data_IF_955462694356
#
_entry.id   IF_955462694356
#
_cell.length_a   1.000
_cell.length_b   1.000
_cell.length_c   1.000
_cell.angle_alpha   90.00
_cell.angle_beta   90.00
_cell.angle_gamma   90.00
#
_symmetry.space_group_name_H-M   'P 1'
#
loop_
_entity.id
_entity.type
_entity.pdbx_description
1 polymer ?
#
# COMPACT_ATOMS: atom_id res chain seq x y z
N UNK A 1 17.63 100.02 -25.18
CA UNK A 1 17.05 98.69 -24.36
C UNK A 1 16.64 97.88 -25.46
N UNK A 2 17.67 96.53 -25.81
CA UNK A 2 17.62 95.34 -26.82
C UNK A 2 17.28 94.33 -25.60
N UNK A 3 16.47 93.37 -25.56
CA UNK A 3 16.06 92.24 -24.37
C UNK A 3 15.24 91.61 -26.02
N UNK A 4 16.06 90.78 -26.54
CA UNK A 4 15.43 89.17 -27.69
C UNK A 4 16.31 88.45 -27.80
N UNK A 5 17.70 88.00 -28.00
CA UNK A 5 18.64 87.55 -28.73
C UNK A 5 19.43 86.18 -27.62
N UNK A 6 18.81 86.01 -26.30
CA UNK A 6 19.06 84.96 -25.30
C UNK A 6 18.67 83.81 -25.86
N UNK A 7 17.31 83.66 -26.02
CA UNK A 7 16.47 82.73 -26.11
C UNK A 7 16.58 81.54 -27.34
N UNK A 8 16.84 82.37 -28.53
CA UNK A 8 17.20 81.09 -29.42
C UNK A 8 18.17 80.87 -29.54
N UNK A 9 19.12 80.99 -28.78
CA UNK A 9 20.34 80.23 -28.86
C UNK A 9 20.32 78.97 -27.87
N UNK A 10 20.00 79.23 -26.56
CA UNK A 10 19.64 77.86 -26.16
C UNK A 10 18.75 76.62 -26.67
N UNK A 11 17.45 77.09 -27.30
CA UNK A 11 17.19 76.23 -28.19
C UNK A 11 17.53 75.33 -29.59
N UNK A 12 18.77 76.14 -29.69
CA UNK A 12 19.50 75.32 -30.72
C UNK A 12 20.72 74.83 -30.16
N UNK A 13 21.34 75.21 -29.03
CA UNK A 13 22.14 74.74 -27.97
C UNK A 13 21.67 73.25 -27.80
N UNK A 14 20.01 72.90 -27.42
CA UNK A 14 19.11 71.77 -26.97
C UNK A 14 19.22 70.90 -28.25
N UNK A 15 19.27 71.42 -29.61
CA UNK A 15 18.83 70.76 -30.98
C UNK A 15 19.95 69.89 -31.40
N UNK A 16 21.43 70.51 -30.89
CA UNK A 16 22.41 69.83 -31.27
C UNK A 16 23.43 69.02 -30.21
N UNK A 17 22.60 68.89 -29.36
CA UNK A 17 23.00 67.92 -27.85
C UNK A 17 23.19 66.12 -28.26
N UNK A 18 23.63 65.54 -28.70
CA UNK A 18 24.06 64.33 -28.90
C UNK A 18 23.66 63.58 -27.65
N UNK A 19 24.09 63.70 -26.56
CA UNK A 19 23.96 63.65 -25.72
C UNK A 19 22.44 63.38 -24.36
N UNK A 20 21.34 64.34 -25.36
CA UNK A 20 20.24 64.37 -25.10
C UNK A 20 19.45 62.84 -25.60
N UNK A 21 20.13 62.86 -26.77
CA UNK A 21 19.29 61.96 -27.80
C UNK A 21 19.49 60.34 -27.54
N UNK A 22 20.80 59.53 -26.69
CA UNK A 22 21.21 58.69 -25.79
C UNK A 22 20.70 58.61 -25.04
N UNK A 23 20.44 59.58 -23.93
CA UNK A 23 19.60 59.33 -22.49
C UNK A 23 18.44 59.23 -23.33
N UNK A 24 17.14 59.90 -23.68
CA UNK A 24 16.24 59.73 -24.21
C UNK A 24 16.04 57.64 -25.12
N UNK A 25 17.10 56.94 -25.50
CA UNK A 25 17.10 55.56 -25.89
C UNK A 25 17.38 54.91 -24.97
N UNK A 26 18.48 55.50 -24.14
CA UNK A 26 18.54 54.47 -23.04
C UNK A 26 17.52 54.39 -21.86
N UNK A 27 16.55 55.52 -22.05
CA UNK A 27 15.28 55.45 -20.64
C UNK A 27 14.57 54.40 -21.42
N UNK A 28 14.20 54.70 -22.45
CA UNK A 28 13.00 53.73 -23.76
C UNK A 28 13.59 52.19 -23.19
N UNK A 29 14.58 52.05 -23.85
CA UNK A 29 15.57 50.58 -23.57
C UNK A 29 14.97 50.25 -22.05
N UNK A 30 15.71 51.26 -21.21
CA UNK A 30 15.51 50.60 -19.43
C UNK A 30 14.10 50.08 -18.96
N UNK A 31 13.27 51.30 -19.31
CA UNK A 31 11.52 50.95 -19.51
C UNK A 31 11.51 49.31 -20.26
N UNK A 32 11.85 48.99 -21.50
CA UNK A 32 11.52 48.02 -21.82
C UNK A 32 12.24 46.87 -20.90
N UNK A 33 13.35 46.66 -20.71
CA UNK A 33 14.14 45.96 -19.98
C UNK A 33 13.73 45.38 -18.77
N UNK A 34 13.11 46.42 -17.80
CA UNK A 34 12.82 46.29 -16.45
C UNK A 34 10.97 45.83 -16.95
N UNK A 35 10.20 45.97 -17.74
CA UNK A 35 8.90 45.44 -18.00
C UNK A 35 9.60 43.83 -18.50
N UNK A 36 10.10 43.87 -19.47
CA UNK A 36 10.35 42.30 -19.31
C UNK A 36 11.28 41.48 -18.09
N UNK A 37 11.54 42.08 -16.96
CA UNK A 37 11.97 41.48 -15.60
C UNK A 37 10.77 41.24 -14.89
N UNK A 38 10.05 41.86 -14.75
CA UNK A 38 8.21 42.86 -14.58
C UNK A 38 7.82 41.45 -14.38
N UNK A 39 7.32 41.05 -15.95
CA UNK A 39 6.53 39.98 -16.24
C UNK A 39 7.14 38.68 -16.04
N UNK A 40 8.99 38.17 -16.17
CA UNK A 40 9.32 37.71 -15.40
C UNK A 40 9.13 37.20 -13.97
N UNK A 41 9.39 38.02 -13.14
CA UNK A 41 8.46 37.66 -11.74
C UNK A 41 6.81 37.74 -11.61
N UNK A 42 6.77 37.82 -12.01
CA UNK A 42 4.85 37.65 -12.67
C UNK A 42 4.82 36.44 -12.76
N UNK A 43 5.20 35.89 -13.93
CA UNK A 43 5.19 34.57 -14.41
C UNK A 43 5.55 33.42 -13.44
N UNK A 44 7.10 34.06 -13.02
CA UNK A 44 7.62 32.91 -11.47
C UNK A 44 6.82 32.73 -10.47
N UNK A 45 5.87 34.14 -9.93
CA UNK A 45 4.93 34.01 -8.58
C UNK A 45 3.81 33.21 -9.39
N UNK A 46 3.64 33.11 -10.51
CA UNK A 46 2.28 32.52 -10.85
C UNK A 46 2.48 31.19 -10.44
N UNK A 47 3.73 30.38 -11.49
CA UNK A 47 4.35 28.93 -11.25
C UNK A 47 4.12 28.55 -9.81
N UNK A 48 4.78 29.20 -9.07
CA UNK A 48 4.77 28.89 -7.82
C UNK A 48 3.66 28.83 -6.99
N UNK A 49 2.34 30.04 -7.36
CA UNK A 49 0.90 29.85 -7.04
C UNK A 49 0.28 28.62 -7.09
N UNK A 50 0.63 28.04 -8.71
CA UNK A 50 0.08 26.79 -9.59
C UNK A 50 0.73 26.00 -8.87
N UNK A 51 1.51 25.82 -8.40
CA UNK A 51 2.29 24.51 -7.65
C UNK A 51 2.05 24.45 -6.22
N UNK A 52 2.01 25.45 -5.34
CA UNK A 52 1.23 25.26 -4.26
C UNK A 52 -0.27 24.87 -4.27
N UNK A 53 -1.49 25.10 -5.28
CA UNK A 53 -2.87 24.73 -5.01
C UNK A 53 -2.77 23.75 -5.52
N UNK A 54 -1.38 23.10 -6.62
CA UNK A 54 -1.65 21.23 -6.80
C UNK A 54 -1.52 20.67 -5.58
N UNK A 55 -0.59 20.87 -4.95
CA UNK A 55 -0.01 20.29 -3.72
C UNK A 55 -1.22 19.97 -2.67
N UNK A 56 -1.81 21.20 -2.31
CA UNK A 56 -3.32 21.24 -1.78
C UNK A 56 -4.14 20.74 -2.43
N UNK A 57 -4.51 20.69 -3.53
CA UNK A 57 -5.67 19.53 -4.23
C UNK A 57 -5.27 18.48 -4.31
N UNK A 58 -3.93 18.06 -4.46
CA UNK A 58 -3.33 16.73 -4.15
C UNK A 58 -3.88 15.69 -2.69
N UNK A 59 -3.55 16.54 -1.79
CA UNK A 59 -3.72 16.77 -0.48
C UNK A 59 -5.07 16.49 -0.07
N UNK A 60 -5.83 17.22 -0.77
CA UNK A 60 -7.10 17.48 -0.19
C UNK A 60 -7.70 16.45 -0.74
N UNK A 61 -7.49 16.22 -2.58
CA UNK A 61 -8.50 15.05 -3.05
C UNK A 61 -7.83 13.33 -1.89
N UNK A 62 -6.99 13.20 -1.82
CA UNK A 62 -6.17 11.96 -1.24
C UNK A 62 -7.11 12.02 0.23
N UNK A 63 -6.92 13.12 1.00
CA UNK A 63 -7.54 12.85 2.45
C UNK A 63 -9.17 12.70 2.07
N UNK A 64 -9.76 13.28 1.21
CA UNK A 64 -11.28 13.47 1.17
C UNK A 64 -11.73 11.72 0.11
N UNK A 65 -10.69 11.51 -0.18
CA UNK A 65 -11.08 10.11 -0.49
C UNK A 65 -11.19 8.76 0.83
N UNK A 66 -9.73 9.40 1.47
CA UNK A 66 -9.73 8.33 2.80
C UNK A 66 -10.91 8.59 3.91
N UNK A 67 -11.55 9.78 3.93
CA UNK A 67 -12.57 9.62 4.77
C UNK A 67 -13.24 9.54 3.97
N UNK A 68 -14.24 8.87 3.12
CA UNK A 68 -15.36 8.06 2.38
C UNK A 68 -15.20 6.87 2.50
N UNK A 69 -13.62 6.34 3.08
CA UNK A 69 -13.32 4.51 3.19
C UNK A 69 -13.21 4.61 4.76
N UNK A 70 -13.08 5.80 5.63
CA UNK A 70 -13.81 5.54 7.22
C UNK A 70 -14.89 5.86 6.68
N UNK A 71 -16.01 6.36 6.47
CA UNK A 71 -17.82 5.73 6.83
C UNK A 71 -17.95 7.29 6.71
N UNK A 72 -16.99 8.21 6.49
CA UNK A 72 -17.48 9.60 6.60
C UNK A 72 -18.41 10.38 5.48
N UNK A 73 -19.69 10.67 5.92
CA UNK A 73 -20.37 11.82 4.54
C UNK A 73 -19.99 13.36 4.45
N UNK A 74 -19.24 13.82 5.08
CA UNK A 74 -18.86 15.40 5.29
C UNK A 74 -17.10 15.22 4.60
N UNK A 75 -17.60 14.56 3.64
CA UNK A 75 -16.22 14.58 2.32
C UNK A 75 -15.67 15.91 1.70
N UNK A 76 -16.30 16.68 1.71
CA UNK A 76 -16.76 18.03 1.13
C UNK A 76 -15.87 18.92 2.30
N UNK A 77 -15.59 18.52 3.39
CA UNK A 77 -15.38 19.83 4.71
C UNK A 77 -13.84 18.78 4.73
N UNK A 78 -13.84 17.68 4.82
CA UNK A 78 -12.19 17.07 4.39
C UNK A 78 -11.68 17.75 3.64
N UNK A 79 -11.93 17.78 2.91
CA UNK A 79 -10.85 18.58 1.69
C UNK A 79 -10.52 19.98 1.62
N UNK A 80 -11.82 20.77 2.02
CA UNK A 80 -11.37 21.73 2.92
C UNK A 80 -10.92 22.27 3.79
N UNK A 81 -10.80 21.58 4.70
CA UNK A 81 -10.09 21.91 5.85
C UNK A 81 -8.45 21.18 5.90
N UNK A 82 -8.56 20.57 4.57
CA UNK A 82 -6.76 20.04 4.30
C UNK A 82 -6.42 21.27 3.52
N UNK A 83 -6.93 21.69 2.70
CA UNK A 83 -6.51 23.06 1.25
C UNK A 83 -6.20 24.63 2.46
N UNK A 84 -7.26 24.30 3.48
CA UNK A 84 -7.20 25.62 4.38
C UNK A 84 -5.58 25.47 5.17
N UNK A 85 -5.00 24.14 5.27
CA UNK A 85 -4.24 23.94 6.17
C UNK A 85 -2.97 24.42 5.07
N UNK A 86 -2.85 24.33 3.62
CA UNK A 86 -2.12 25.21 2.79
C UNK A 86 -2.32 26.73 2.65
N UNK A 87 -3.16 27.17 3.28
CA UNK A 87 -3.70 28.79 3.31
C UNK A 87 -4.79 28.75 2.08
N UNK A 88 -5.20 28.01 1.53
CA UNK A 88 -5.89 28.19 0.51
C UNK A 88 -7.73 27.60 0.98
N UNK A 89 -8.32 28.77 2.29
CA UNK A 89 -9.41 28.34 2.55
C UNK A 89 -10.15 28.63 1.77
N UNK A 90 -11.22 27.64 1.51
CA UNK A 90 -12.91 28.29 0.66
C UNK A 90 -13.73 29.47 1.04
N UNK A 91 -13.85 30.30 0.23
CA UNK A 91 -14.24 31.63 0.40
C UNK A 91 -13.83 32.59 0.83
N UNK A 92 -12.42 32.61 1.10
CA UNK A 92 -11.57 33.72 1.37
C UNK A 92 -10.79 34.39 0.64
N UNK A 93 -10.14 35.50 0.33
CA UNK A 93 -9.11 35.97 -0.38
C UNK A 93 -9.90 35.42 -1.99
N UNK A 94 -10.71 35.16 -2.59
CA UNK A 94 -11.10 34.48 -3.51
C UNK A 94 -11.39 33.50 -4.13
N UNK A 95 -10.60 32.76 -3.02
CA UNK A 95 -10.00 31.36 -3.57
C UNK A 95 -11.36 30.04 -3.23
N UNK A 96 -11.66 29.35 -4.30
CA UNK A 96 -13.03 28.50 -4.04
C UNK A 96 -12.35 27.03 -4.31
N UNK A 97 -12.79 26.03 -2.92
CA UNK A 97 -12.49 25.00 -3.52
C UNK A 97 -13.59 24.29 -3.37
N UNK A 98 -13.66 23.36 -4.99
CA UNK A 98 -14.79 22.62 -5.39
C UNK A 98 -14.66 20.77 -5.29
N UNK A 99 -15.51 20.78 -5.06
CA UNK A 99 -15.55 19.03 -4.19
C UNK A 99 -16.64 18.06 -4.79
N UNK A 100 -16.36 17.41 -6.14
CA UNK A 100 -17.04 16.21 -6.72
C UNK A 100 -17.00 15.14 -6.65
N UNK A 101 -17.86 14.32 -5.91
CA UNK A 101 -18.21 12.95 -6.00
C UNK A 101 -19.27 12.40 -6.72
N UNK A 102 -19.27 11.88 -7.73
CA UNK A 102 -18.22 11.61 -8.86
C UNK A 102 -17.56 12.58 -9.38
N UNK A 103 -16.24 12.56 -9.79
CA UNK A 103 -15.48 13.37 -10.70
C UNK A 103 -16.29 14.05 -11.47
N UNK A 104 -16.67 15.34 -11.82
CA UNK A 104 -17.24 16.31 -13.22
C UNK A 104 -16.51 16.15 -14.70
N UNK A 105 -15.08 15.92 -14.98
CA UNK A 105 -14.56 15.99 -15.80
C UNK A 105 -13.40 15.08 -15.76
N UNK A 106 -11.72 15.54 -16.69
CA UNK A 106 -11.29 14.04 -16.76
C UNK A 106 -11.25 12.35 -17.03
N UNK A 107 -10.56 12.25 -17.02
CA UNK A 107 -10.33 10.60 -17.50
C UNK A 107 -11.07 10.17 -16.03
N UNK A 108 -11.83 10.44 -14.82
CA UNK A 108 -11.91 9.98 -14.15
C UNK A 108 -13.27 9.88 -13.78
N UNK A 109 -14.17 10.94 -15.11
CA UNK A 109 -15.43 11.84 -15.12
C UNK A 109 -16.61 10.65 -14.50
N UNK A 110 -17.28 10.70 -13.42
CA UNK A 110 -18.53 9.55 -13.31
C UNK A 110 -18.25 8.50 -12.84
N UNK A 111 -16.78 8.45 -12.12
CA UNK A 111 -16.52 7.79 -11.55
C UNK A 111 -16.85 7.30 -10.16
N UNK A 112 -17.75 6.60 -9.53
CA UNK A 112 -18.38 6.76 -8.44
C UNK A 112 -17.03 6.19 -7.09
N UNK A 113 -16.33 5.98 -7.74
CA UNK A 113 -15.09 5.50 -6.60
C UNK A 113 -13.80 6.45 -6.72
N UNK A 114 -14.03 7.58 -7.00
CA UNK A 114 -13.56 8.32 -6.88
C UNK A 114 -13.60 9.51 -6.24
N UNK A 115 -12.61 10.90 -6.21
CA UNK A 115 -13.05 12.15 -5.40
C UNK A 115 -12.20 13.50 -5.85
N UNK A 116 -13.00 14.19 -6.70
CA UNK A 116 -12.27 15.21 -7.59
C UNK A 116 -12.27 16.36 -6.72
N UNK A 117 -11.29 17.45 -6.11
CA UNK A 117 -10.75 18.45 -6.03
C UNK A 117 -10.53 19.53 -6.78
N UNK A 118 -10.83 20.22 -6.46
CA UNK A 118 -10.37 21.59 -7.68
C UNK A 118 -10.34 22.64 -6.75
N UNK A 119 -9.24 23.37 -7.02
CA UNK A 119 -8.49 24.84 -6.28
C UNK A 119 -8.13 25.83 -7.34
N UNK A 120 -9.32 27.01 -7.41
CA UNK A 120 -9.32 27.97 -7.97
C UNK A 120 -8.47 29.24 -6.83
N UNK A 121 -7.74 29.88 -7.21
CA UNK A 121 -7.64 31.26 -6.63
C UNK A 121 -7.08 32.35 -7.89
N UNK A 122 -6.85 33.88 -6.96
CA UNK A 122 -6.73 34.69 -8.34
C UNK A 122 -5.08 34.66 -8.10
N UNK A 123 -4.87 35.12 -9.29
CA UNK A 123 -3.46 35.09 -9.58
C UNK A 123 -3.07 36.65 -9.26
N UNK A 124 -1.80 36.77 -8.32
CA UNK A 124 -1.53 37.94 -7.83
C UNK A 124 -0.34 38.59 -9.04
N UNK A 125 -0.30 39.92 -9.27
CA UNK A 125 0.64 40.65 -10.13
C UNK A 125 0.82 41.73 -9.02
N UNK A 126 2.33 41.92 -9.46
CA UNK A 126 3.33 42.93 -9.01
C UNK A 126 3.47 43.90 -10.43
N UNK A 127 3.98 43.49 -11.49
CA UNK A 127 4.51 44.27 -12.87
C UNK A 127 4.13 44.60 -13.86
N UNK A 128 2.56 43.26 -13.99
CA UNK A 128 2.15 43.46 -15.11
C UNK A 128 0.37 44.49 -15.14
N UNK A 129 -0.16 44.68 -14.00
CA UNK A 129 -1.13 45.52 -13.51
C UNK A 129 -1.21 46.72 -14.25
N UNK A 130 -0.64 47.44 -15.03
CA UNK A 130 -0.45 48.43 -15.67
C UNK A 130 -0.99 47.67 -17.86
N UNK A 131 -0.30 46.65 -17.83
CA UNK A 131 -0.55 46.14 -19.11
C UNK A 131 -1.64 44.95 -19.83
N UNK A 132 -2.40 44.57 -18.44
CA UNK A 132 -3.61 43.52 -18.52
C UNK A 132 -4.58 43.84 -17.64
N UNK A 133 -5.92 43.40 -17.82
CA UNK A 133 -6.88 44.69 -17.33
C UNK A 133 -7.60 43.30 -16.47
N UNK A 134 -7.22 42.36 -16.65
CA UNK A 134 -8.25 41.17 -15.89
C UNK A 134 -6.99 40.04 -15.25
N UNK A 135 -7.06 39.78 -13.92
CA UNK A 135 -6.12 38.68 -13.58
C UNK A 135 -7.01 37.35 -13.81
N UNK A 136 -5.13 36.35 -14.04
CA UNK A 136 -5.93 35.23 -14.47
C UNK A 136 -6.35 34.43 -13.05
N UNK A 137 -7.00 33.64 -13.46
CA UNK A 137 -7.49 32.44 -12.36
C UNK A 137 -6.16 31.48 -12.34
N UNK A 138 -5.76 30.96 -11.42
CA UNK A 138 -5.23 29.73 -11.32
C UNK A 138 -6.03 28.61 -10.34
N UNK A 139 -6.19 27.46 -11.46
CA UNK A 139 -6.67 26.72 -10.85
C UNK A 139 -5.93 25.27 -11.00
N UNK A 140 -5.62 24.36 -10.07
CA UNK A 140 -5.38 23.28 -9.71
C UNK A 140 -6.33 22.14 -9.53
N UNK A 141 -6.24 20.51 -9.41
CA UNK A 141 -6.96 19.88 -9.79
C UNK A 141 -6.55 18.42 -9.71
N UNK A 142 -7.16 18.09 -8.65
CA UNK A 142 -6.75 16.25 -8.39
C UNK A 142 -7.97 15.57 -8.41
N UNK A 143 -7.70 14.18 -8.70
CA UNK A 143 -8.67 13.21 -8.55
C UNK A 143 -8.24 12.25 -7.39
N UNK A 144 -8.86 11.68 -6.71
CA UNK A 144 -8.12 10.47 -5.74
C UNK A 144 -9.54 9.24 -5.87
N UNK A 145 -8.83 7.93 -5.95
CA UNK A 145 -9.59 6.80 -6.34
C UNK A 145 -9.51 6.28 -4.52
N UNK A 146 -10.88 6.04 -4.26
CA UNK A 146 -10.78 5.06 -3.12
C UNK A 146 -11.45 3.46 -4.04
N UNK A 147 -11.48 3.09 -3.00
CA UNK A 147 -12.27 0.86 -3.35
C UNK A 147 -11.55 0.61 -4.05
N UNK A 148 -9.97 0.94 -4.38
CA UNK A 148 -9.13 0.77 -5.85
C UNK A 148 -8.95 -0.60 -5.73
N UNK A 149 -8.88 -1.27 -4.26
CA UNK A 149 -8.21 -2.50 -4.25
C UNK A 149 -9.05 -3.11 -3.30
N UNK A 150 -9.52 -4.49 -3.72
CA UNK A 150 -10.19 -5.19 -2.88
C UNK A 150 -9.33 -5.66 -1.76
N UNK A 151 -9.79 -6.45 -0.82
CA UNK A 151 -9.75 -7.40 0.46
C UNK A 151 -8.53 -8.25 0.35
N UNK A 152 -7.61 -8.55 1.03
CA UNK A 152 -5.96 -9.30 0.53
C UNK A 152 -6.46 -10.49 0.88
N UNK A 153 -6.47 -11.49 -0.41
CA UNK A 153 -5.68 -12.50 0.15
C UNK A 153 -3.87 -12.79 0.52
N UNK A 154 -3.38 -11.86 -0.19
CA UNK A 154 -1.88 -12.28 0.27
C UNK A 154 -1.06 -10.82 0.50
N UNK A 155 -0.72 -10.38 1.38
CA UNK A 155 -0.11 -9.19 1.99
C UNK A 155 1.94 -9.27 1.99
N UNK A 156 2.36 -9.00 1.63
CA UNK A 156 3.79 -9.01 1.29
C UNK A 156 4.06 -7.83 2.29
N UNK A 157 4.71 -7.52 3.52
CA UNK A 157 4.44 -6.71 4.44
C UNK A 157 6.17 -6.22 4.78
N UNK A 158 6.90 -7.02 4.33
CA UNK A 158 8.29 -6.25 4.36
C UNK A 158 8.37 -4.73 3.28
N UNK A 159 9.36 -3.97 3.95
CA UNK A 159 8.95 -2.49 3.14
C UNK A 159 10.13 -2.02 2.17
N UNK A 160 11.63 -3.37 1.85
CA UNK A 160 11.83 -2.49 1.27
C UNK A 160 12.68 -3.58 0.53
N UNK A 161 12.22 -5.29 0.65
CA UNK A 161 12.44 -6.43 -0.47
C UNK A 161 12.53 -5.77 -1.53
N UNK A 162 13.22 -6.15 -2.83
CA UNK A 162 13.06 -6.44 -3.76
C UNK A 162 12.51 -8.03 -3.76
N UNK A 163 11.52 -7.99 -4.49
CA UNK A 163 11.00 -9.37 -5.16
C UNK A 163 9.96 -9.67 -3.36
N UNK A 164 9.33 -8.90 -2.59
CA UNK A 164 8.73 -8.85 -1.57
C UNK A 164 7.65 -9.70 -1.71
N UNK A 165 7.02 -9.74 -2.79
CA UNK A 165 5.93 -10.80 -3.55
C UNK A 165 7.03 -11.67 -4.78
N UNK A 166 6.96 -12.19 -5.04
CA UNK A 166 7.79 -13.07 -5.96
C UNK A 166 7.29 -14.66 -6.78
N UNK A 167 7.01 -14.41 -7.33
CA UNK A 167 6.71 -15.61 -8.55
C UNK A 167 7.26 -16.04 -9.56
N UNK A 168 7.49 -17.63 -9.73
CA UNK A 168 8.95 -17.84 -10.63
C UNK A 168 8.50 -19.02 -11.09
N UNK A 169 9.02 -19.86 -12.35
CA UNK A 169 8.47 -20.86 -12.72
C UNK A 169 6.99 -20.92 -13.96
N UNK A 170 6.71 -21.83 -14.37
CA UNK A 170 5.17 -22.00 -14.76
C UNK A 170 4.36 -22.43 -14.01
N UNK A 171 3.88 -21.03 -13.15
CA UNK A 171 3.24 -21.22 -11.73
C UNK A 171 1.76 -20.35 -12.19
N UNK A 172 0.69 -20.64 -11.77
CA UNK A 172 -0.75 -20.53 -11.50
C UNK A 172 -1.19 -20.30 -10.77
N UNK A 173 -1.28 -19.13 -10.53
CA UNK A 173 -1.57 -18.50 -8.85
C UNK A 173 -3.16 -17.77 -8.42
N UNK A 174 -4.13 -18.29 -8.24
CA UNK A 174 -5.11 -18.11 -8.12
C UNK A 174 -5.64 -17.40 -7.09
N UNK A 175 -5.92 -15.90 -6.68
CA UNK A 175 -6.72 -15.56 -5.78
C UNK A 175 -7.91 -15.17 -6.38
N UNK A 176 -9.18 -15.66 -5.48
CA UNK A 176 -10.16 -15.76 -5.91
C UNK A 176 -10.86 -14.87 -4.35
N UNK A 177 -11.80 -13.61 -5.79
CA UNK A 177 -12.35 -12.53 -4.95
C UNK A 177 -11.72 -11.85 -3.78
N UNK A 178 -10.32 -11.64 -4.45
CA UNK A 178 -9.17 -10.67 -3.50
C UNK A 178 -8.02 -10.54 -4.24
N UNK A 179 -7.37 -9.72 -2.96
CA UNK A 179 -6.24 -8.93 -4.03
C UNK A 179 -4.82 -9.41 -3.39
N UNK A 180 -4.08 -8.95 -4.02
CA UNK A 180 -2.59 -9.22 -3.85
C UNK A 180 -1.86 -7.42 -3.51
N UNK A 181 -1.01 -7.57 -1.98
CA UNK A 181 -0.50 -6.09 -1.69
C UNK A 181 0.91 -6.82 -1.32
N UNK A 182 1.78 -5.73 -1.88
CA UNK A 182 3.25 -5.58 -1.27
C UNK A 182 3.95 -4.36 -0.75
N UNK A 183 3.99 -4.21 0.39
CA UNK A 183 4.57 -3.04 1.08
C UNK A 183 5.93 -2.13 0.56
N UNK A 184 6.95 -2.80 0.02
CA UNK A 184 8.18 -2.53 -0.65
C UNK A 184 7.68 -1.94 -1.26
N UNK A 185 8.55 -0.41 -0.97
CA UNK A 185 9.11 0.43 -2.11
C UNK A 185 9.35 0.11 -3.24
N UNK A 186 10.52 -0.80 -3.27
CA UNK A 186 11.74 -1.22 -4.20
C UNK A 186 10.73 -1.17 -5.55
N UNK A 187 10.84 -0.82 -6.48
CA UNK A 187 10.52 -0.59 -8.18
C UNK A 187 10.45 -2.35 -8.65
N UNK A 188 10.38 -3.72 -7.96
CA UNK A 188 10.38 -4.62 -7.64
C UNK A 188 9.66 -5.20 -6.67
N UNK A 189 9.26 -4.60 -5.75
CA UNK A 189 8.07 -4.51 -4.86
C UNK A 189 7.70 -6.45 -5.17
N UNK A 190 7.14 -6.39 -6.69
CA UNK A 190 6.49 -8.13 -6.98
C UNK A 190 7.37 -8.35 -8.11
N UNK A 191 7.78 -9.24 -8.28
CA UNK A 191 7.85 -9.91 -9.79
C UNK A 191 7.46 -11.38 -10.24
N UNK A 192 7.28 -11.46 -11.82
CA UNK A 192 7.08 -12.54 -12.14
C UNK A 192 7.67 -13.10 -12.97
N UNK A 193 8.49 -14.14 -13.50
CA UNK A 193 9.63 -14.65 -14.14
C UNK A 193 9.18 -16.02 -14.84
N UNK A 194 9.46 -16.34 -16.02
CA UNK A 194 9.19 -17.48 -16.70
C UNK A 194 7.52 -17.27 -16.70
N UNK A 195 6.76 -18.23 -17.26
CA UNK A 195 5.51 -18.66 -17.77
C UNK A 195 4.23 -18.18 -16.32
N UNK A 196 5.04 -17.77 -15.16
CA UNK A 196 3.80 -17.06 -14.04
C UNK A 196 3.04 -16.58 -14.43
N UNK A 197 1.57 -16.86 -13.65
CA UNK A 197 0.45 -16.17 -14.05
C UNK A 197 -0.06 -16.19 -12.64
N UNK A 198 -0.85 -14.67 -12.59
CA UNK A 198 -1.28 -14.40 -11.05
C UNK A 198 -2.54 -13.84 -11.26
N UNK A 199 -3.57 -14.61 -11.17
CA UNK A 199 -4.94 -13.91 -11.53
C UNK A 199 -5.72 -13.62 -10.15
N UNK A 200 -6.47 -12.69 -9.81
CA UNK A 200 -6.88 -11.36 -8.41
C UNK A 200 -7.66 -10.42 -8.93
N UNK A 201 -8.60 -10.08 -8.18
CA UNK A 201 -8.84 -9.21 -7.97
C UNK A 201 -8.36 -8.08 -8.11
N UNK A 202 -7.29 -7.57 -7.49
CA UNK A 202 -6.36 -6.62 -8.03
C UNK A 202 -4.91 -6.48 -7.45
N UNK A 203 -4.50 -6.39 -7.98
CA UNK A 203 -2.77 -5.98 -7.06
C UNK A 203 -2.35 -4.49 -6.62
N UNK A 204 -2.12 -4.63 -5.00
CA UNK A 204 -1.75 -2.97 -4.64
C UNK A 204 -0.14 -3.20 -4.10
N UNK A 205 0.38 -2.01 -4.88
CA UNK A 205 1.78 -1.86 -4.37
C UNK A 205 2.25 -0.54 -4.41
N UNK A 206 3.16 -0.19 -3.30
CA UNK A 206 4.21 0.53 -2.77
C UNK A 206 4.86 1.09 -3.94
N UNK A 207 5.30 -0.13 -3.64
CA UNK A 207 7.00 -0.18 -4.90
C UNK A 207 6.19 -0.01 -6.42
N UNK A 208 7.01 -0.49 -7.23
CA UNK A 208 6.97 -1.47 -8.85
C UNK A 208 6.54 -2.97 -8.75
N UNK A 209 6.05 -3.27 -10.23
CA UNK A 209 6.59 -4.72 -10.19
C UNK A 209 7.29 -4.88 -11.66
N UNK A 210 7.71 -5.89 -12.22
CA UNK A 210 8.70 -6.11 -13.15
C UNK A 210 7.71 -7.86 -13.80
N UNK A 211 7.71 -7.92 -15.14
CA UNK A 211 6.86 -8.96 -15.50
C UNK A 211 8.66 -9.94 -16.51
N UNK A 212 8.67 -11.02 -16.50
CA UNK A 212 9.58 -11.58 -17.70
C UNK A 212 9.87 -12.51 -18.08
N UNK A 213 9.85 -12.49 -19.16
CA UNK A 213 9.65 -14.30 -20.05
C UNK A 213 8.15 -14.65 -20.19
N UNK A 214 7.60 -14.37 -20.49
CA UNK A 214 5.65 -14.88 -20.79
C UNK A 214 5.67 -14.14 -19.54
N UNK A 215 5.66 -13.71 -18.35
CA UNK A 215 4.93 -13.41 -17.10
C UNK A 215 3.47 -12.95 -17.16
N UNK A 216 2.52 -13.39 -16.77
CA UNK A 216 1.17 -12.46 -16.85
C UNK A 216 0.53 -12.21 -15.51
N UNK A 217 -0.19 -11.37 -15.41
CA UNK A 217 -1.05 -11.02 -14.46
C UNK A 217 -2.35 -10.27 -14.33
N UNK A 218 -3.38 -10.91 -14.89
CA UNK A 218 -4.75 -11.00 -15.23
C UNK A 218 -5.23 -10.69 -13.83
N UNK A 219 -5.59 -9.00 -13.81
CA UNK A 219 -6.37 -8.72 -12.69
C UNK A 219 -8.24 -8.08 -13.01
N UNK A 220 -8.87 -7.88 -12.55
CA UNK A 220 -10.01 -7.87 -12.16
C UNK A 220 -10.38 -5.94 -12.67
N UNK A 221 -9.90 -5.36 -11.30
CA UNK A 221 -9.63 -4.08 -10.59
C UNK A 221 -8.64 -3.62 -11.01
N UNK A 222 -7.46 -3.91 -12.02
CA UNK A 222 -6.12 -3.26 -12.10
C UNK A 222 -4.74 -3.98 -11.16
N UNK A 223 -4.16 -3.07 -11.57
CA UNK A 223 -2.93 -3.04 -10.87
C UNK A 223 -2.46 -1.86 -10.66
N UNK A 224 -2.16 -1.29 -8.96
CA UNK A 224 -1.83 0.14 -8.46
C UNK A 224 -1.14 0.09 -8.19
N UNK A 225 -0.12 1.01 -8.45
CA UNK A 225 1.39 1.28 -7.85
C UNK A 225 1.66 2.52 -7.28
N UNK A 226 2.37 3.29 -6.15
CA UNK A 226 2.50 4.08 -5.53
C UNK A 226 1.69 4.40 -4.48
N UNK A 227 0.97 3.35 -4.11
CA UNK A 227 -0.14 3.40 -3.09
C UNK A 227 0.24 3.02 -1.44
N UNK A 228 -0.34 3.87 0.07
CA UNK A 228 -0.20 3.86 0.84
C UNK A 228 0.36 2.12 1.22
N UNK A 229 1.30 2.04 2.22
CA UNK A 229 1.34 0.63 2.72
C UNK A 229 -0.05 -0.04 3.57
N UNK A 230 -0.63 -1.18 3.20
CA UNK A 230 -1.36 -1.31 3.84
C UNK A 230 -1.18 -2.18 5.89
N UNK A 231 -1.64 -1.77 6.65
CA UNK A 231 -1.60 -1.63 7.88
C UNK A 231 -1.77 -3.66 8.46
N UNK A 232 -0.77 -3.99 9.32
CA UNK A 232 -0.61 -5.42 9.95
C UNK A 232 -1.89 -5.59 10.56
N UNK A 233 -3.29 -6.19 10.33
CA UNK A 233 -4.50 -6.46 11.06
C UNK A 233 -4.31 -6.72 12.32
N UNK A 234 -3.01 -7.75 12.48
CA UNK A 234 -2.30 -8.82 13.37
C UNK A 234 -1.25 -8.18 14.46
N UNK A 235 -1.12 -6.69 14.00
CA UNK A 235 0.55 -6.27 14.94
C UNK A 235 -0.06 -6.32 16.13
N UNK A 236 -1.18 -5.68 16.51
CA UNK A 236 -1.18 -5.71 18.25
C UNK A 236 -1.84 -7.00 18.93
N UNK A 237 -1.86 -8.51 18.18
CA UNK A 237 -1.73 -9.14 18.71
C UNK A 237 -0.80 -10.04 19.35
N UNK A 238 -0.20 -9.98 21.26
CA UNK A 238 0.38 -10.76 21.37
C UNK A 238 0.99 -11.86 21.75
N UNK A 239 2.23 -12.45 21.57
CA UNK A 239 2.76 -14.02 21.93
C UNK A 239 1.68 -14.37 23.13
N UNK A 240 0.92 -15.50 22.82
CA UNK A 240 0.28 -16.18 24.12
C UNK A 240 1.38 -16.69 24.96
N UNK A 241 1.74 -16.27 26.30
CA UNK A 241 2.07 -16.63 27.14
C UNK A 241 1.93 -18.61 27.50
N UNK A 242 3.75 -19.17 27.42
CA UNK A 242 3.98 -20.40 27.86
C UNK A 242 4.34 -20.52 28.68
N UNK A 243 4.31 -21.96 29.00
CA UNK A 243 6.19 -22.12 30.06
C UNK A 243 5.97 -24.02 29.57
N UNK A 244 7.77 -24.22 30.20
CA UNK A 244 8.26 -25.60 29.78
C UNK A 244 7.91 -26.03 28.37
N UNK A 245 8.53 -27.93 28.58
CA UNK A 245 7.85 -28.53 27.29
C UNK A 245 7.00 -29.22 27.99
N UNK A 246 5.67 -29.84 27.09
CA UNK A 246 4.94 -30.77 27.13
C UNK A 246 5.35 -32.14 26.67
N UNK A 247 5.94 -31.42 25.50
CA UNK A 247 6.67 -32.71 24.09
C UNK A 247 8.02 -32.24 24.29
N UNK A 248 9.49 -33.17 23.84
CA UNK A 248 10.35 -32.56 23.47
C UNK A 248 11.17 -33.79 21.63
N UNK A 249 11.14 -32.68 21.22
CA UNK A 249 11.78 -33.52 19.67
C UNK A 249 11.18 -34.56 19.40
N UNK A 250 11.80 -35.17 18.15
CA UNK A 250 11.04 -36.40 17.63
C UNK A 250 9.62 -36.89 16.56
N UNK A 251 9.75 -37.71 16.72
CA UNK A 251 8.78 -38.16 15.48
C UNK A 251 6.72 -37.73 16.73
N UNK A 252 6.29 -37.40 16.28
CA UNK A 252 4.61 -37.34 16.58
C UNK A 252 4.01 -37.97 16.26
N UNK A 253 3.43 -39.29 16.76
CA UNK A 253 3.35 -40.88 16.35
C UNK A 253 1.50 -40.01 16.40
N UNK A 254 0.73 -41.22 15.24
CA UNK A 254 -0.78 -40.82 15.23
C UNK A 254 -1.75 -41.03 16.44
N UNK A 255 -2.64 -39.66 16.86
CA UNK A 255 -2.77 -38.99 18.19
C UNK A 255 -3.51 -38.29 17.85
N UNK A 256 -4.40 -38.08 19.10
CA UNK A 256 -5.29 -36.67 19.25
C UNK A 256 -4.51 -35.85 20.58
N UNK A 257 -4.49 -34.80 20.27
CA UNK A 257 -3.19 -33.78 21.10
C UNK A 257 -4.33 -33.12 21.97
N UNK A 258 -4.27 -32.45 22.78
CA UNK A 258 -5.33 -31.38 23.36
C UNK A 258 -4.20 -30.53 24.28
N UNK A 259 -4.89 -29.67 24.66
CA UNK A 259 -4.32 -28.39 25.39
C UNK A 259 -5.38 -28.80 26.27
N UNK A 260 -4.77 -28.98 27.77
CA UNK A 260 -5.75 -28.95 28.94
C UNK A 260 -5.12 -28.12 30.15
N UNK A 261 -6.55 -27.76 31.16
CA UNK A 261 -6.45 -26.35 31.71
C UNK A 261 -5.79 -24.74 31.14
N UNK A 262 -6.47 -24.79 30.57
CA UNK A 262 -6.44 -23.26 29.57
C UNK A 262 -4.93 -23.01 29.27
N UNK A 263 -4.05 -23.54 29.68
CA UNK A 263 -2.73 -23.23 28.96
C UNK A 263 -2.68 -24.11 27.21
N UNK A 264 -1.78 -23.49 26.75
CA UNK A 264 -1.00 -24.10 25.37
C UNK A 264 -0.55 -24.89 25.63
N UNK A 265 -0.37 -26.06 25.01
CA UNK A 265 0.35 -27.23 24.83
C UNK A 265 1.63 -26.84 24.16
N UNK A 266 2.62 -27.19 24.72
CA UNK A 266 4.10 -26.97 23.65
C UNK A 266 4.91 -27.94 23.79
N UNK A 267 5.60 -28.30 22.46
CA UNK A 267 6.38 -28.67 21.88
C UNK A 267 8.06 -28.18 21.71
N UNK A 268 9.12 -29.08 22.55
CA UNK A 268 10.20 -28.25 22.07
C UNK A 268 11.21 -28.98 21.35
N UNK A 269 12.44 -28.58 20.59
CA UNK A 269 13.26 -28.98 19.63
C UNK A 269 12.99 -29.91 18.53
N UNK A 270 11.77 -29.10 17.60
CA UNK A 270 11.81 -29.71 16.67
C UNK A 270 10.46 -30.69 16.89
N UNK A 271 9.63 -30.72 16.10
CA UNK A 271 8.44 -31.87 15.89
C UNK A 271 8.58 -32.61 14.34
N UNK A 272 8.09 -33.30 13.97
CA UNK A 272 8.23 -34.17 12.90
C UNK A 272 7.56 -35.46 13.20
N UNK A 273 5.69 -35.09 12.00
CA UNK A 273 5.12 -35.91 11.81
C UNK A 273 5.70 -36.78 10.14
N UNK A 274 5.33 -37.95 10.13
CA UNK A 274 5.99 -38.48 9.22
C UNK A 274 5.31 -40.40 9.32
N UNK A 275 5.89 -41.33 8.43
CA UNK A 275 5.56 -42.70 8.10
C UNK A 275 3.73 -42.63 8.19
N UNK A 276 3.12 -41.96 7.45
CA UNK A 276 1.62 -41.72 7.94
C UNK A 276 1.00 -41.71 8.80
N UNK A 277 1.58 -41.01 9.43
CA UNK A 277 1.04 -40.67 10.80
C UNK A 277 -0.21 -39.71 10.67
N UNK A 278 -1.43 -39.66 11.04
CA UNK A 278 -2.21 -38.89 11.69
C UNK A 278 -2.51 -38.01 12.90
N UNK A 279 -2.32 -36.82 12.62
CA UNK A 279 -1.85 -36.42 14.01
C UNK A 279 -3.54 -35.11 14.42
N UNK A 280 -4.47 -35.49 14.71
CA UNK A 280 -5.64 -34.36 15.18
C UNK A 280 -4.92 -33.60 16.56
N UNK A 281 -5.85 -32.50 16.21
CA UNK A 281 -5.45 -30.73 17.54
C UNK A 281 -6.61 -30.86 17.84
N UNK A 282 -7.33 -31.18 18.91
CA UNK A 282 -8.46 -30.09 19.44
C UNK A 282 -8.28 -28.55 19.32
N UNK A 283 -9.83 -28.08 19.47
CA UNK A 283 -9.52 -26.60 19.61
C UNK A 283 -8.43 -26.13 20.83
N UNK A 284 -7.57 -25.02 20.51
CA UNK A 284 -6.90 -24.60 21.22
C UNK A 284 -5.55 -23.88 21.04
N UNK A 285 -4.63 -23.33 21.73
CA UNK A 285 -2.83 -22.87 21.03
C UNK A 285 -1.92 -24.27 21.70
N UNK A 286 -1.66 -24.42 20.44
CA UNK A 286 0.43 -24.44 20.40
C UNK A 286 1.70 -24.35 19.89
N UNK A 287 1.92 -24.17 21.11
CA UNK A 287 3.12 -23.37 20.62
C UNK A 287 4.35 -24.82 19.74
N UNK A 288 4.94 -24.33 19.38
CA UNK A 288 6.20 -24.96 18.60
C UNK A 288 7.64 -24.27 19.15
N UNK A 289 8.17 -24.48 20.61
CA UNK A 289 9.23 -23.99 20.61
C UNK A 289 10.44 -24.09 20.66
N UNK A 290 11.19 -23.59 19.62
CA UNK A 290 12.68 -23.89 19.08
C UNK A 290 12.35 -24.85 18.19
N UNK A 291 13.29 -25.12 17.30
CA UNK A 291 13.11 -26.23 15.96
C UNK A 291 12.19 -26.53 15.35
N UNK A 292 11.97 -26.82 14.26
CA UNK A 292 10.67 -27.11 13.11
C UNK A 292 9.66 -27.81 13.48
N UNK A 293 8.93 -27.72 12.52
CA UNK A 293 7.91 -28.53 12.76
C UNK A 293 7.22 -28.89 11.03
N UNK A 294 8.28 -30.14 10.91
CA UNK A 294 8.14 -30.95 9.70
C UNK A 294 6.33 -31.99 9.36
N UNK A 295 5.83 -31.89 8.48
CA UNK A 295 4.82 -32.88 8.18
C UNK A 295 5.38 -32.96 6.90
N UNK A 296 5.70 -34.92 6.97
CA UNK A 296 6.29 -35.47 5.96
C UNK A 296 5.30 -36.08 4.83
N UNK A 297 5.40 -35.96 3.78
CA UNK A 297 4.55 -37.06 2.73
C UNK A 297 4.01 -38.23 3.19
N UNK A 298 2.84 -38.21 2.85
CA UNK A 298 1.93 -39.20 3.60
C UNK A 298 1.44 -38.66 5.25
N UNK A 299 1.72 -37.84 5.70
CA UNK A 299 1.39 -37.61 6.83
C UNK A 299 0.09 -36.66 7.00
N UNK A 300 -0.61 -36.55 8.26
CA UNK A 300 -1.50 -36.05 8.19
C UNK A 300 -1.60 -34.90 9.49
N UNK A 301 -1.85 -33.74 9.42
CA UNK A 301 -2.25 -32.77 10.12
C UNK A 301 -3.61 -31.74 10.38
N UNK A 302 -4.46 -32.18 11.59
CA UNK A 302 -5.44 -31.51 11.25
C UNK A 302 -6.17 -31.07 12.57
N UNK A 303 -6.58 -30.11 12.39
CA UNK A 303 -7.33 -29.47 13.42
C UNK A 303 -8.29 -28.71 13.47
N UNK A 304 -9.31 -28.66 14.73
CA UNK A 304 -10.48 -27.50 14.35
C UNK A 304 -10.62 -26.30 15.41
N UNK A 305 -10.26 -25.29 15.26
CA UNK A 305 -10.12 -23.85 16.60
C UNK A 305 -9.01 -24.07 17.08
N UNK A 306 -7.94 -24.17 15.70
CA UNK A 306 -6.43 -24.73 16.75
C UNK A 306 -5.53 -23.25 16.08
N UNK A 307 -4.80 -22.65 17.22
CA UNK A 307 -3.56 -21.94 16.65
C UNK A 307 -2.07 -22.47 16.77
N UNK A 308 -1.28 -22.80 15.46
CA UNK A 308 -0.05 -22.93 16.07
C UNK A 308 0.71 -21.86 15.98
N UNK A 309 1.83 -21.83 17.25
CA UNK A 309 2.61 -20.42 17.58
C UNK A 309 3.96 -20.94 17.09
N UNK A 310 4.63 -20.96 16.46
CA UNK A 310 5.97 -20.86 15.79
C UNK A 310 6.90 -19.38 16.95
N UNK A 311 7.75 -20.08 17.71
CA UNK A 311 8.77 -18.86 18.52
C UNK A 311 9.89 -19.70 18.74
N UNK A 312 10.34 -19.11 20.36
CA UNK A 312 11.70 -19.50 21.06
C UNK A 312 11.46 -18.53 22.31
N UNK A 313 11.99 -19.58 23.50
CA UNK A 313 11.76 -19.05 24.71
C UNK A 313 13.45 -18.69 24.91
N UNK A 314 14.70 -19.43 23.86
CA UNK A 314 15.45 -18.50 24.15
C UNK A 314 15.89 -17.53 23.39
N UNK A 315 15.05 -16.91 22.44
CA UNK A 315 15.66 -15.95 21.55
C UNK A 315 16.52 -16.58 20.21
N UNK A 316 16.68 -17.77 20.01
CA UNK A 316 17.55 -18.37 19.19
C UNK A 316 17.08 -19.84 18.74
N UNK A 317 16.70 -20.00 17.24
CA UNK A 317 16.45 -21.41 16.78
C UNK A 317 15.01 -21.13 16.71
N UNK A 318 14.40 -20.31 16.08
CA UNK A 318 12.74 -19.82 16.39
C UNK A 318 12.79 -20.75 15.28
N UNK A 319 11.57 -21.65 15.38
CA UNK A 319 10.51 -22.66 15.04
C UNK A 319 10.39 -22.36 13.40
N UNK A 320 10.29 -23.30 12.54
CA UNK A 320 9.94 -22.54 10.78
C UNK A 320 8.98 -23.97 10.71
N UNK A 321 8.02 -23.78 9.62
CA UNK A 321 7.05 -24.85 9.36
C UNK A 321 7.78 -25.35 8.46
N UNK A 322 7.67 -26.63 8.07
CA UNK A 322 8.42 -27.77 6.75
C UNK A 322 7.04 -28.46 6.61
N UNK A 323 5.95 -28.39 4.71
CA UNK A 323 5.13 -28.98 4.94
C UNK A 323 6.06 -29.71 3.50
N UNK A 324 5.92 -31.15 3.31
CA UNK A 324 6.44 -31.75 1.89
C UNK A 324 5.67 -31.71 1.32
N UNK A 325 5.76 -32.11 0.06
CA UNK A 325 5.16 -32.87 -0.69
C UNK A 325 4.17 -33.84 -0.36
N UNK A 326 2.96 -33.81 -0.93
CA UNK A 326 1.87 -35.05 -0.39
C UNK A 326 1.72 -35.25 1.19
N UNK A 327 1.83 -34.34 2.19
CA UNK A 327 1.43 -33.68 3.32
C UNK A 327 0.10 -33.47 3.41
N UNK A 328 -0.91 -33.97 3.83
CA UNK A 328 -2.37 -33.09 4.00
C UNK A 328 -2.41 -32.45 5.25
N UNK A 329 -2.96 -31.36 5.19
CA UNK A 329 -3.05 -30.16 6.01
C UNK A 329 -3.97 -29.85 6.54
N UNK A 330 -4.94 -30.04 7.32
CA UNK A 330 -6.73 -29.28 7.01
C UNK A 330 -6.53 -28.46 9.22
N UNK A 331 -6.75 -27.17 8.97
CA UNK A 331 -6.83 -26.83 10.10
C UNK A 331 -7.54 -25.71 9.76
N UNK A 332 -8.20 -25.10 10.96
CA UNK A 332 -9.13 -24.22 10.99
C UNK A 332 -8.76 -23.52 12.27
N UNK A 333 -8.79 -21.94 12.14
CA UNK A 333 -8.51 -20.60 13.13
C UNK A 333 -9.64 -20.96 14.18
N UNK A 334 -9.21 -20.61 15.56
CA UNK A 334 -10.34 -20.33 16.29
C UNK A 334 -11.29 -19.07 16.12
N UNK A 335 -12.76 -19.12 16.28
CA UNK A 335 -13.47 -18.11 15.96
C UNK A 335 -13.57 -16.98 16.67
N UNK A 336 -12.97 -17.32 18.36
CA UNK A 336 -12.89 -16.40 19.36
C UNK A 336 -11.88 -16.95 19.94
N UNK A 337 -11.34 -15.85 21.26
CA UNK A 337 -10.10 -16.01 21.56
C UNK A 337 -8.75 -15.56 21.39
N UNK A 338 -7.42 -14.92 21.95
CA UNK A 338 -6.67 -14.31 22.17
C UNK A 338 -5.78 -14.06 20.88
N UNK A 339 -6.36 -15.20 19.90
CA UNK A 339 -5.62 -15.92 18.25
C UNK A 339 -6.49 -16.14 17.48
N UNK A 340 -8.02 -15.34 17.70
CA UNK A 340 -9.37 -15.20 16.56
C UNK A 340 -9.06 -14.88 15.38
N UNK A 341 -8.92 -16.13 14.29
CA UNK A 341 -8.89 -15.72 13.09
C UNK A 341 -7.41 -16.12 12.38
N UNK A 342 -6.28 -16.40 13.30
CA UNK A 342 -4.83 -16.90 13.52
C UNK A 342 -5.25 -18.61 13.33
N UNK A 343 -4.86 -19.24 12.40
CA UNK A 343 -4.75 -20.60 12.20
C UNK A 343 -3.05 -20.90 12.37
N UNK A 344 -1.77 -19.64 12.10
CA UNK A 344 -0.34 -20.21 11.78
C UNK A 344 0.15 -18.50 12.29
N UNK A 345 0.70 -18.65 13.63
CA UNK A 345 1.12 -17.40 14.23
C UNK A 345 2.68 -17.55 14.11
N UNK A 346 3.77 -16.42 13.88
CA UNK A 346 5.04 -16.71 13.83
C UNK A 346 5.24 -15.10 15.18
N UNK A 347 6.42 -15.87 16.16
CA UNK A 347 6.39 -14.39 17.11
C UNK A 347 7.24 -13.47 15.99
N UNK A 348 7.23 -12.00 16.53
CA UNK A 348 7.72 -11.03 15.57
C UNK A 348 9.24 -10.84 16.08
N UNK A 349 9.86 -11.27 17.00
CA UNK A 349 11.07 -11.28 17.41
C UNK A 349 11.63 -12.21 16.37
N UNK A 350 11.33 -13.29 15.97
CA UNK A 350 11.99 -14.17 14.87
C UNK A 350 12.83 -13.32 13.64
N UNK A 351 13.86 -14.00 13.37
CA UNK A 351 14.77 -12.94 13.07
C UNK A 351 14.12 -13.54 11.22
N UNK A 352 14.88 -12.15 10.20
CA UNK A 352 14.42 -12.95 9.19
C UNK A 352 15.88 -13.45 8.02
N UNK A 353 15.19 -13.64 7.37
CA UNK A 353 16.23 -14.51 6.30
C UNK A 353 16.48 -15.93 6.30
N UNK A 354 14.32 -16.38 7.26
CA UNK A 354 14.43 -17.63 7.48
C UNK A 354 13.05 -18.01 6.49
N UNK A 355 13.07 -18.95 6.08
CA UNK A 355 11.92 -19.25 5.42
C UNK A 355 10.91 -20.75 5.77
N UNK A 356 9.85 -20.11 5.35
CA UNK A 356 8.86 -21.40 6.05
C UNK A 356 7.73 -22.04 4.97
N UNK A 357 7.99 -23.35 4.57
CA UNK A 357 7.94 -23.89 3.30
C UNK A 357 6.40 -24.48 2.94
N UNK A 358 5.83 -24.02 2.40
CA UNK A 358 4.16 -24.94 2.58
C UNK A 358 4.08 -25.68 0.94
N UNK A 359 4.56 -26.81 0.78
CA UNK A 359 4.59 -28.04 -0.32
C UNK A 359 3.56 -29.29 -0.29
N UNK A 360 2.25 -29.42 0.13
CA UNK A 360 1.69 -30.29 0.66
C UNK A 360 1.12 -30.30 -0.66
N UNK A 361 1.02 -29.75 -1.25
CA UNK A 361 0.31 -29.70 -2.84
C UNK A 361 -1.43 -29.27 -2.27
N UNK A 362 -2.31 -30.17 -3.33
CA UNK A 362 -3.64 -29.63 -2.94
C UNK A 362 -4.31 -30.20 -1.83
N UNK A 363 -3.69 -30.89 -0.97
CA UNK A 363 -4.36 -31.11 0.59
C UNK A 363 -3.82 -30.36 1.38
N UNK A 364 -3.70 -29.18 1.16
CA UNK A 364 -3.21 -28.27 2.02
C UNK A 364 -4.69 -27.50 2.46
N UNK A 365 -5.30 -27.47 3.39
CA UNK A 365 -6.69 -26.86 3.94
C UNK A 365 -5.93 -25.81 4.65
N UNK A 366 -6.13 -24.68 5.20
CA UNK A 366 -5.97 -23.51 6.08
C UNK A 366 -7.03 -22.85 6.22
N UNK A 367 -7.73 -22.38 6.63
CA UNK A 367 -9.28 -21.47 7.34
C UNK A 367 -8.47 -20.24 8.18
N UNK A 368 -7.90 -19.58 7.89
CA UNK A 368 -7.37 -18.51 8.62
C UNK A 368 -6.73 -17.18 8.44
N UNK A 369 -5.69 -16.73 9.24
CA UNK A 369 -4.79 -16.18 9.13
C UNK A 369 -3.07 -16.95 9.09
N UNK A 370 -2.47 -16.93 8.10
CA UNK A 370 -1.24 -17.17 7.60
C UNK A 370 -0.03 -15.95 8.23
N UNK A 371 0.38 -16.10 9.34
CA UNK A 371 0.88 -14.67 9.57
C UNK A 371 2.35 -15.31 10.15
N UNK A 372 3.25 -14.57 9.22
CA UNK A 372 4.51 -14.69 9.16
C UNK A 372 5.21 -13.40 9.29
N UNK A 373 5.37 -12.49 10.17
CA UNK A 373 5.39 -10.77 9.64
C UNK A 373 7.11 -10.69 9.41
N UNK A 374 8.05 -11.78 10.19
CA UNK A 374 9.13 -11.17 10.02
C UNK A 374 10.33 -11.81 9.18
N UNK A 375 9.38 -13.50 8.97
CA UNK A 375 10.02 -14.31 7.55
C UNK A 375 9.54 -14.54 6.35
N UNK A 376 10.02 -15.09 5.63
CA UNK A 376 9.52 -15.25 3.87
C UNK A 376 8.52 -16.61 4.02
N UNK A 377 7.41 -16.53 3.63
CA UNK A 377 7.14 -17.85 3.01
C UNK A 377 6.92 -18.40 1.59
N UNK A 378 7.60 -19.50 1.63
CA UNK A 378 7.33 -20.05 -0.06
C UNK A 378 6.06 -21.18 0.29
N UNK A 379 5.31 -21.00 -0.61
CA UNK A 379 4.12 -21.48 -1.06
C UNK A 379 3.79 -22.46 -2.50
N UNK A 380 3.94 -23.74 -2.06
CA UNK A 380 3.98 -24.66 -3.73
C UNK A 380 2.44 -25.53 -3.18
N UNK A 381 1.50 -25.14 -4.10
CA UNK A 381 0.35 -26.08 -3.86
C UNK A 381 -0.51 -25.29 -2.60
N UNK A 382 -1.99 -25.60 -2.69
CA UNK A 382 -3.14 -24.96 -1.72
C UNK A 382 -4.24 -25.12 -3.02
N UNK A 383 -5.23 -25.58 -2.38
CA UNK A 383 -6.67 -26.20 -2.76
C UNK A 383 -7.68 -24.87 -1.92
N UNK A 384 -7.97 -24.30 -2.83
CA UNK A 384 -9.43 -23.24 -2.60
C UNK A 384 -10.40 -24.33 -2.01
N UNK A 385 -10.72 -24.59 -0.58
CA UNK A 385 -11.34 -25.69 -0.15
C UNK A 385 -12.50 -24.74 -0.54
N UNK A 386 -13.56 -25.05 -0.95
CA UNK A 386 -15.19 -24.33 -0.60
C UNK A 386 -14.86 -22.78 -1.04
N UNK A 387 -15.15 -22.77 -2.53
CA UNK A 387 -15.48 -21.76 -2.94
C UNK A 387 -16.65 -20.61 -2.22
N UNK A 388 -16.10 -19.54 -1.34
CA UNK A 388 -14.70 -19.51 -1.34
C UNK A 388 -14.37 -20.05 0.10
N UNK A 389 -13.13 -20.25 0.33
CA UNK A 389 -12.32 -20.44 1.72
C UNK A 389 -12.05 -19.00 2.16
N UNK A 390 -11.66 -19.37 3.26
CA UNK A 390 -10.92 -18.23 4.48
C UNK A 390 -9.62 -18.57 4.43
N UNK A 391 -8.61 -18.19 3.72
CA UNK A 391 -6.98 -17.99 3.64
C UNK A 391 -6.20 -16.76 3.27
N UNK A 392 -5.88 -16.46 4.76
CA UNK A 392 -5.19 -14.82 4.06
C UNK A 392 -3.81 -14.66 4.97
N UNK A 393 -2.94 -14.81 4.17
CA UNK A 393 -1.32 -15.17 4.18
C UNK A 393 -0.66 -13.32 4.32
N UNK A 394 -0.03 -13.51 5.23
CA UNK A 394 0.54 -12.25 5.58
C UNK A 394 1.74 -12.94 6.20
N UNK A 395 2.98 -12.03 5.41
CA UNK A 395 4.28 -12.36 5.35
C UNK A 395 5.01 -11.36 5.32
N UNK A 396 6.44 -11.54 5.95
CA UNK A 396 7.78 -11.05 5.23
C UNK A 396 7.61 -10.48 3.78
N UNK A 397 8.28 -11.98 3.61
CA UNK A 397 7.94 -11.87 1.61
C UNK A 397 7.20 -13.10 1.49
N UNK A 398 6.66 -13.21 0.75
CA UNK A 398 6.32 -14.09 -0.35
C UNK A 398 6.61 -14.72 -1.75
N UNK A 399 7.08 -15.77 -1.62
CA UNK A 399 7.18 -16.49 -2.98
C UNK A 399 6.34 -17.84 -3.33
N UNK A 400 5.86 -17.85 -4.36
CA UNK A 400 5.21 -19.03 -5.45
C UNK A 400 5.82 -19.44 -6.01
N UNK A 401 6.66 -20.83 -5.89
CA UNK A 401 6.55 -21.81 -6.58
C UNK A 401 6.06 -22.85 -7.09
N UNK A 402 4.72 -23.41 -6.97
CA UNK A 402 3.94 -24.14 -7.33
C UNK A 402 2.63 -22.84 -7.52
N UNK A 403 2.00 -23.85 -8.45
CA UNK A 403 0.30 -23.46 -8.51
C UNK A 403 -0.39 -23.92 -6.95
N UNK A 404 -1.47 -22.21 -7.19
CA UNK A 404 -1.56 -22.23 -5.80
C UNK A 404 -3.23 -21.64 -5.88
N UNK A 405 -4.21 -21.77 -5.07
CA UNK A 405 -5.27 -20.51 -5.19
C UNK A 405 -5.55 -20.56 -3.70
N UNK A 406 -6.27 -19.41 -3.44
CA UNK A 406 -6.56 -18.72 -2.01
C UNK A 406 -7.83 -18.25 -2.37
N UNK A 407 -8.72 -17.57 -0.64
CA UNK A 407 -9.68 -17.06 -1.54
C UNK A 407 -10.42 -16.61 0.53
N UNK A 408 -10.98 -15.43 -0.10
CA UNK A 408 -11.08 -14.59 1.50
C UNK A 408 -12.86 -14.87 1.66
N UNK A 409 -13.21 -15.66 1.65
CA UNK A 409 -14.86 -15.66 2.24
C UNK A 409 -14.87 -15.77 3.90
N UNK A 410 -14.32 -15.14 4.56
CA UNK A 410 -14.05 -15.00 5.74
C UNK A 410 -14.73 -14.64 7.21
N UNK A 411 -16.48 -14.77 6.59
CA UNK A 411 -17.35 -14.29 6.76
C UNK A 411 -17.46 -15.89 8.30
N UNK A 412 -18.16 -14.99 9.54
CA UNK A 412 -17.75 -15.65 11.02
C UNK A 412 -16.38 -16.64 11.19
N UNK A 413 -15.20 -16.66 10.40
CA UNK A 413 -14.03 -17.22 10.86
C UNK A 413 -13.40 -16.59 11.89
N UNK A 414 -13.63 -15.44 11.84
CA UNK A 414 -12.59 -14.45 12.84
C UNK A 414 -11.36 -13.79 12.41
N UNK A 415 -11.11 -13.82 11.15
CA UNK A 415 -9.90 -13.37 10.44
C UNK A 415 -10.18 -11.84 10.35
N UNK A 416 -8.89 -10.77 10.89
CA UNK A 416 -9.09 -9.50 10.26
C UNK A 416 -8.55 -9.42 9.43
N UNK A 417 -9.52 -8.61 8.41
CA UNK A 417 -8.97 -8.62 6.97
C UNK A 417 -7.64 -7.71 6.44
N UNK A 418 -6.62 -8.05 6.41
CA UNK A 418 -5.66 -7.02 5.18
C UNK A 418 -6.29 -6.32 4.41
N UNK A 419 -6.05 -5.02 3.99
CA UNK A 419 -6.39 -4.62 2.92
C UNK A 419 -7.56 -3.79 3.03
N UNK A 420 -8.52 -3.42 2.36
CA UNK A 420 -9.30 -2.54 2.48
C UNK A 420 -8.61 -1.27 1.35
N UNK A 421 -9.82 -0.19 1.09
CA UNK A 421 -9.02 0.73 -0.11
C UNK A 421 -7.93 1.54 0.65
N UNK A 422 -6.73 1.67 0.23
CA UNK A 422 -6.13 2.82 -0.02
C UNK A 422 -6.58 3.85 -0.70
N UNK A 423 -6.91 5.53 -0.51
CA UNK A 423 -6.70 6.49 -1.60
C UNK A 423 -5.36 6.32 -2.40
N UNK A 424 -6.01 6.59 -3.91
CA UNK A 424 -4.83 6.62 -4.50
C UNK A 424 -4.97 7.65 -5.48
N UNK A 425 -3.96 9.18 -5.51
CA UNK A 425 -4.00 10.08 -6.88
C UNK A 425 -3.77 9.08 -8.06
N UNK A 426 -4.71 9.40 -8.74
CA UNK A 426 -4.74 9.37 -10.59
C UNK A 426 -5.04 10.30 -11.37
N UNK A 427 -5.21 11.53 -10.95
CA UNK A 427 -4.88 12.51 -12.02
C UNK A 427 -4.84 13.62 -10.82
#
# INVERSE_FOLDING_TARGET
>A
MPHSSSSSQILRALGDDRSGASAVIVGLSMVTVLGFVGLGIDVGASYVARRSAQNAADSAAFSAAAAVMAGTSNVTDQARAVAAAYGLRDGVDGVQVTVNTPPATGGQAGNAKAVEVIIARPGRRFFSVPFARAGGVIRARAVARYGAVGNACVVALNSTASASALETGSTDVKLVGCSLYANSTSSTALQLKGAATITADSVGLVGGYSLSNNAALNTTNGVHTGQAAIADPYKDVPLPAYSGCDFTGGSLPSGVYSNTGGRPLVFCNGLSISSGATVTLNPGTYIIDRGDLTVNGGATLKGQGVTLVFTSSTGSNYSTLHINGNATIDLSAPTSGPTQGMALYQDRRAPGGVENVFNGGSTQRIQGAIYFPSQKVTFSGGSSTTTPGCTQLLASEVAFKGNASLGINCAGTGVRMAGGAAPALVE
#
